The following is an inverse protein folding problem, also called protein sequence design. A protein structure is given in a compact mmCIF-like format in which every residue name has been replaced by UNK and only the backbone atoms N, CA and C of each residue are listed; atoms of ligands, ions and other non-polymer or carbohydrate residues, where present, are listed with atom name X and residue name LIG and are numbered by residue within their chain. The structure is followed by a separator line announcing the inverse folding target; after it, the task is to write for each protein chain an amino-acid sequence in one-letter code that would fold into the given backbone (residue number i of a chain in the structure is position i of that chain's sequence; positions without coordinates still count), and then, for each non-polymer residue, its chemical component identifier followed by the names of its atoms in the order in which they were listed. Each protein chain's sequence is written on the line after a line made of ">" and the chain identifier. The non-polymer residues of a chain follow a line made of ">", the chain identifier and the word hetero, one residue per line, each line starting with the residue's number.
data_IF_835887555080
#
_entry.id   IF_835887555080
#
_cell.length_a   1.000
_cell.length_b   1.000
_cell.length_c   1.000
_cell.angle_alpha   90.00
_cell.angle_beta   90.00
_cell.angle_gamma   90.00
#
_symmetry.space_group_name_H-M   'P 1'
#
loop_
_entity.id
_entity.type
_entity.pdbx_description
1 polymer ?
#
# COMPACT_ATOMS: atom_id res chain seq x y z
N UNK A 1 22.39 4.40 1.40
CA UNK A 1 20.75 4.45 0.43
C UNK A 1 19.97 5.10 1.60
N UNK A 2 18.77 5.49 1.46
CA UNK A 2 17.68 5.51 1.96
C UNK A 2 16.55 5.33 1.52
N UNK A 3 15.92 4.50 2.50
CA UNK A 3 14.17 3.72 2.48
C UNK A 3 13.40 4.87 3.32
N UNK A 4 13.09 6.30 2.47
CA UNK A 4 11.99 6.91 3.04
C UNK A 4 10.71 6.03 2.88
N UNK A 5 10.08 6.58 4.16
CA UNK A 5 8.82 6.20 4.03
C UNK A 5 7.90 7.59 4.56
N UNK A 6 7.33 8.33 3.78
CA UNK A 6 6.42 9.39 3.87
C UNK A 6 4.82 9.05 4.23
N UNK A 7 4.29 9.52 5.55
CA UNK A 7 2.89 9.54 5.83
C UNK A 7 2.85 11.05 5.91
N UNK A 8 1.76 11.42 4.01
CA UNK A 8 1.44 12.08 4.04
C UNK A 8 -0.11 12.65 4.19
N UNK A 9 -0.54 13.59 5.59
CA UNK A 9 -1.92 13.56 5.75
C UNK A 9 -2.56 14.56 4.66
N UNK A 10 -3.41 14.62 4.40
CA UNK A 10 -3.71 15.69 3.46
C UNK A 10 -5.65 15.41 4.06
N UNK A 11 -6.16 16.23 5.08
CA UNK A 11 -7.48 16.36 4.89
C UNK A 11 -7.87 18.12 3.78
N UNK A 12 -8.37 17.54 2.50
CA UNK A 12 -8.91 18.34 1.39
C UNK A 12 -10.24 18.19 1.53
N UNK A 13 -10.99 19.53 1.57
CA UNK A 13 -12.48 19.82 0.88
C UNK A 13 -12.65 19.23 -0.61
N UNK A 14 -13.52 18.77 -0.89
CA UNK A 14 -13.87 18.64 -2.41
C UNK A 14 -14.66 19.51 -2.97
N UNK A 15 -14.57 20.04 -4.04
CA UNK A 15 -15.37 21.00 -4.84
C UNK A 15 -15.94 20.25 -6.08
N UNK A 16 -17.29 19.99 -6.23
CA UNK A 16 -18.48 19.40 -6.81
C UNK A 16 -18.12 20.22 -8.29
N UNK A 17 -17.52 19.51 -9.67
CA UNK A 17 -18.34 19.75 -10.61
C UNK A 17 -18.82 18.82 -11.68
N UNK A 18 -20.17 18.57 -11.64
CA UNK A 18 -21.01 18.81 -12.91
C UNK A 18 -20.68 17.81 -13.88
N UNK A 19 -21.91 17.06 -14.50
CA UNK A 19 -22.25 16.31 -15.42
C UNK A 19 -22.54 16.91 -17.07
N UNK A 20 -22.47 16.32 -17.50
CA UNK A 20 -23.16 16.14 -19.14
C UNK A 20 -22.68 15.14 -19.96
N UNK A 21 -23.31 14.06 -20.61
CA UNK A 21 -23.03 13.05 -21.55
C UNK A 21 -23.08 12.71 -22.61
N UNK A 22 -22.72 11.96 -23.25
CA UNK A 22 -23.50 11.33 -24.82
C UNK A 22 -23.09 9.91 -25.02
N UNK A 23 -23.89 9.07 -25.28
CA UNK A 23 -23.80 7.67 -26.35
C UNK A 23 -23.64 7.38 -27.36
N UNK A 24 -23.01 6.01 -27.59
CA UNK A 24 -23.54 5.40 -29.27
C UNK A 24 -21.90 5.22 -29.51
N UNK A 25 -21.62 3.92 -30.38
CA UNK A 25 -22.28 2.37 -30.86
C UNK A 25 -21.38 1.29 -30.78
N UNK A 26 -21.65 -0.26 -30.55
CA UNK A 26 -20.82 -1.08 -30.97
C UNK A 26 -19.68 -0.99 -32.07
N UNK A 27 -18.77 -2.61 -32.10
CA UNK A 27 -18.56 -3.05 -33.28
C UNK A 27 -17.71 -4.80 -32.77
N UNK A 28 -17.96 -5.59 -33.20
CA UNK A 28 -17.79 -6.88 -32.85
C UNK A 28 -16.98 -7.42 -33.53
N UNK A 29 -16.21 -9.11 -32.79
CA UNK A 29 -15.48 -10.13 -33.21
C UNK A 29 -14.26 -10.36 -33.83
N UNK A 30 -13.27 -11.06 -33.92
CA UNK A 30 -13.90 -12.16 -32.93
C UNK A 30 -11.78 -12.83 -32.20
N UNK A 31 -12.36 -14.33 -31.58
CA UNK A 31 -11.71 -14.73 -30.83
C UNK A 31 -10.24 -15.34 -31.49
N UNK A 32 -9.12 -15.21 -30.55
CA UNK A 32 -8.26 -16.40 -30.86
C UNK A 32 -7.42 -17.26 -29.77
N UNK A 33 -7.81 -18.40 -29.82
CA UNK A 33 -7.15 -19.50 -28.88
C UNK A 33 -5.92 -19.15 -28.31
N UNK A 34 -6.13 -19.80 -26.89
CA UNK A 34 -5.07 -19.34 -25.91
C UNK A 34 -4.74 -20.64 -25.01
N UNK A 35 -3.42 -21.49 -25.09
CA UNK A 35 -3.32 -22.35 -24.70
C UNK A 35 -3.49 -22.27 -22.92
N UNK A 36 -4.05 -23.37 -21.84
CA UNK A 36 -4.36 -23.75 -20.95
C UNK A 36 -3.36 -23.44 -20.05
N UNK A 37 -2.59 -22.59 -19.79
CA UNK A 37 -2.48 -22.00 -18.40
C UNK A 37 -2.80 -22.40 -17.06
N UNK A 38 -3.34 -22.63 -16.51
CA UNK A 38 -4.67 -22.29 -14.93
C UNK A 38 -4.37 -21.37 -15.09
N UNK A 39 -4.52 -19.83 -15.12
CA UNK A 39 -4.65 -18.42 -15.05
C UNK A 39 -5.47 -17.88 -13.70
N UNK A 40 -3.99 -17.40 -13.22
CA UNK A 40 -4.80 -16.19 -11.95
C UNK A 40 -6.07 -15.95 -12.22
N UNK A 41 -6.05 -15.79 -13.12
CA UNK A 41 -7.73 -14.93 -13.46
C UNK A 41 -9.18 -16.13 -13.08
N UNK A 42 -8.68 -17.19 -12.74
CA UNK A 42 -9.63 -18.46 -12.82
C UNK A 42 -10.28 -18.10 -11.32
N UNK A 43 -9.32 -17.59 -10.01
CA UNK A 43 -9.98 -17.37 -8.65
C UNK A 43 -9.91 -16.06 -8.77
N UNK A 44 -9.80 -15.19 -9.29
CA UNK A 44 -9.84 -13.60 -9.00
C UNK A 44 -11.19 -13.31 -8.76
N UNK A 45 -10.73 -12.92 -7.27
CA UNK A 45 -12.29 -12.10 -6.76
C UNK A 45 -12.48 -10.77 -7.49
N UNK A 46 -13.56 -10.26 -8.10
CA UNK A 46 -13.47 -9.09 -9.07
C UNK A 46 -12.00 -8.73 -9.54
N UNK A 47 -12.40 -7.32 -9.95
CA UNK A 47 -10.95 -6.87 -10.70
C UNK A 47 -9.46 -6.61 -9.49
N UNK A 48 -8.34 -7.27 -9.88
CA UNK A 48 -7.33 -7.00 -8.84
C UNK A 48 -6.61 -6.12 -9.84
N UNK A 49 -6.76 -5.58 -10.78
CA UNK A 49 -5.90 -4.19 -11.08
C UNK A 49 -7.00 -3.52 -11.79
N UNK A 50 -7.62 -2.42 -11.17
CA UNK A 50 -8.41 -1.43 -11.90
C UNK A 50 -8.47 -0.90 -13.12
N UNK A 51 -7.31 -0.91 -14.02
CA UNK A 51 -6.73 -0.75 -15.52
C UNK A 51 -8.10 -1.38 -16.22
N UNK A 52 -7.84 -2.84 -15.39
CA UNK A 52 -8.36 -3.57 -15.89
C UNK A 52 -10.38 -3.44 -16.62
N UNK A 53 -10.39 -2.61 -15.28
CA UNK A 53 -11.83 -2.51 -15.04
C UNK A 53 -12.51 -2.08 -16.34
N UNK A 54 -13.92 -2.74 -16.55
CA UNK A 54 -14.49 -2.44 -17.96
C UNK A 54 -16.10 -2.61 -17.62
N UNK A 55 -17.35 -1.45 -18.08
CA UNK A 55 -17.33 0.05 -18.17
C UNK A 55 -15.72 0.28 -17.08
N UNK A 56 -15.17 1.48 -17.39
CA UNK A 56 -14.52 2.12 -15.99
C UNK A 56 -15.51 3.58 -15.81
N UNK A 57 -16.33 3.32 -14.48
CA UNK A 57 -17.07 4.32 -13.87
C UNK A 57 -16.77 4.14 -12.55
N UNK A 58 -17.28 4.98 -11.27
CA UNK A 58 -17.47 5.52 -10.37
C UNK A 58 -17.93 3.92 -9.83
N UNK A 59 -19.47 3.95 -10.66
CA UNK A 59 -19.77 2.84 -9.39
C UNK A 59 -19.32 1.72 -9.60
N UNK A 60 -18.87 1.26 -10.97
CA UNK A 60 -18.41 -0.16 -11.18
C UNK A 60 -17.12 0.03 -10.39
N UNK A 61 -16.15 0.89 -9.64
CA UNK A 61 -14.95 0.77 -9.34
C UNK A 61 -15.68 0.58 -7.62
N UNK A 62 -16.41 1.08 -7.15
CA UNK A 62 -17.08 1.25 -5.88
C UNK A 62 -17.33 -0.51 -5.89
N UNK A 63 -18.15 -0.95 -6.85
CA UNK A 63 -18.86 -2.50 -6.70
C UNK A 63 -17.71 -3.34 -6.26
N UNK A 64 -16.50 -2.75 -7.50
CA UNK A 64 -15.62 -3.67 -7.14
C UNK A 64 -14.84 -3.76 -6.28
N UNK A 65 -14.34 -2.51 -5.46
CA UNK A 65 -14.11 -2.86 -4.66
C UNK A 65 -14.86 -3.10 -3.12
N UNK A 66 -16.25 -3.25 -3.06
CA UNK A 66 -17.03 -4.07 -2.44
C UNK A 66 -16.82 -5.14 -2.25
N UNK A 67 -17.12 -5.59 -3.25
CA UNK A 67 -17.19 -7.07 -4.03
C UNK A 67 -15.82 -7.95 -3.29
N UNK A 68 -14.75 -7.25 -3.22
CA UNK A 68 -13.64 -7.71 -3.13
C UNK A 68 -13.60 -7.89 -1.63
N UNK A 69 -13.98 -6.48 -0.85
CA UNK A 69 -13.48 -6.29 0.69
C UNK A 69 -14.47 -7.07 1.43
N UNK A 70 -16.01 -7.49 0.98
CA UNK A 70 -17.04 -8.68 1.59
C UNK A 70 -15.90 -10.09 1.35
N UNK A 71 -15.05 -10.68 0.51
CA UNK A 71 -14.33 -11.81 0.51
C UNK A 71 -13.12 -11.60 1.30
N UNK A 72 -13.01 -10.77 1.50
CA UNK A 72 -11.83 -10.55 2.34
C UNK A 72 -10.24 -9.54 1.28
N UNK A 73 -10.41 -9.33 0.31
CA UNK A 73 -9.52 -8.88 -0.48
C UNK A 73 -9.37 -7.21 -0.32
N UNK A 74 -8.84 -7.28 0.33
CA UNK A 74 -8.51 -5.59 1.29
C UNK A 74 -7.68 -4.73 0.11
N UNK A 75 -6.95 -5.27 -0.80
CA UNK A 75 -5.70 -4.74 -1.22
C UNK A 75 -6.04 -4.80 -3.11
N UNK A 76 -6.04 -4.07 -3.78
CA UNK A 76 -6.22 -4.06 -4.67
C UNK A 76 -5.15 -2.84 -5.47
N UNK A 77 -4.75 -3.34 -7.19
CA UNK A 77 -4.01 -2.25 -7.60
C UNK A 77 -4.82 -1.42 -8.67
N UNK A 78 -3.77 -0.42 -8.93
CA UNK A 78 -4.08 0.79 -9.90
C UNK A 78 -2.69 0.57 -10.90
N UNK A 79 -2.20 -0.17 -11.40
CA UNK A 79 -0.84 -0.62 -12.14
C UNK A 79 -0.22 -0.83 -10.79
N UNK A 80 0.83 0.16 -10.42
CA UNK A 80 2.25 0.31 -9.48
C UNK A 80 0.95 1.01 -8.37
N UNK A 81 -0.10 1.40 -8.26
CA UNK A 81 -0.39 1.97 -6.78
C UNK A 81 -0.96 0.47 -5.82
N UNK A 82 -0.73 0.85 -5.09
CA UNK A 82 -1.98 -0.36 -3.79
C UNK A 82 -2.85 0.54 -3.56
N UNK A 83 -4.25 0.33 -3.69
CA UNK A 83 -5.37 0.88 -2.70
C UNK A 83 -5.87 -0.45 -1.39
N UNK A 84 -5.64 0.15 -0.37
CA UNK A 84 -5.59 -0.84 0.72
C UNK A 84 -7.14 -0.19 1.61
N UNK A 85 -7.83 -0.83 1.70
CA UNK A 85 -9.64 -1.01 2.56
C UNK A 85 -8.98 -1.54 4.17
N UNK A 86 -9.11 0.05 5.11
CA UNK A 86 -9.09 -1.24 6.54
C UNK A 86 -10.24 -2.37 7.09
N UNK A 87 -9.67 -3.33 7.40
CA UNK A 87 -10.89 -4.43 7.66
C UNK A 87 -11.21 -4.24 9.17
N UNK A 88 -10.34 -3.24 9.73
CA UNK A 88 -10.68 -3.49 11.54
C UNK A 88 -10.70 -4.45 12.07
N UNK A 89 -10.32 -5.55 11.56
CA UNK A 89 -9.46 -7.00 11.63
C UNK A 89 -8.64 -7.31 11.53
N UNK A 90 -8.02 -7.92 12.30
CA UNK A 90 -6.75 -8.76 11.82
C UNK A 90 -6.88 -10.36 10.78
N UNK A 91 -6.57 -9.84 9.42
CA UNK A 91 -6.40 -11.08 8.57
C UNK A 91 -5.36 -11.91 8.77
N UNK A 92 -5.29 -13.52 8.65
CA UNK A 92 -4.17 -13.94 8.09
C UNK A 92 -3.42 -14.28 7.13
N UNK A 93 -3.52 -13.18 6.22
CA UNK A 93 -2.49 -12.46 5.66
C UNK A 93 -1.19 -11.83 5.41
N UNK A 94 -0.79 -11.42 6.82
CA UNK A 94 0.22 -11.28 7.53
C UNK A 94 1.01 -11.82 8.24
N UNK A 95 1.34 -13.28 7.53
CA UNK A 95 2.34 -14.34 7.98
C UNK A 95 3.89 -14.50 7.41
N UNK A 96 5.03 -14.67 8.11
CA UNK A 96 5.82 -15.20 8.06
C UNK A 96 6.20 -16.02 6.22
N UNK A 97 5.05 -16.70 6.24
CA UNK A 97 4.57 -17.64 5.00
C UNK A 97 4.46 -16.48 3.68
N UNK A 98 3.58 -15.69 4.38
CA UNK A 98 3.40 -14.88 3.05
C UNK A 98 4.58 -13.79 2.40
N UNK A 99 5.62 -13.72 3.88
CA UNK A 99 6.51 -12.45 3.19
C UNK A 99 7.50 -13.36 2.00
N UNK A 100 7.76 -14.44 2.49
CA UNK A 100 8.52 -15.42 1.25
C UNK A 100 7.95 -16.00 0.47
N UNK A 101 6.94 -15.74 0.11
CA UNK A 101 6.19 -16.21 -1.27
C UNK A 101 5.54 -14.34 -1.60
N UNK A 102 6.19 -13.81 -1.38
CA UNK A 102 5.81 -12.33 -2.05
C UNK A 102 7.36 -12.18 -2.28
N UNK A 103 8.31 -12.85 -1.73
CA UNK A 103 9.38 -12.25 -1.65
C UNK A 103 10.45 -12.41 -3.31
N UNK A 104 11.14 -11.30 -3.96
CA UNK A 104 11.45 -11.74 -4.80
C UNK A 104 10.45 -12.19 -6.24
N UNK A 105 9.41 -11.61 -6.29
CA UNK A 105 8.43 -11.78 -6.81
C UNK A 105 8.24 -10.54 -7.93
N UNK A 106 7.79 -10.37 -9.19
CA UNK A 106 7.13 -9.46 -9.72
C UNK A 106 5.97 -9.10 -9.51
N UNK A 107 5.70 -7.91 -9.89
CA UNK A 107 4.42 -7.02 -9.08
C UNK A 107 3.16 -7.99 -9.59
N UNK A 108 3.05 -8.43 -10.48
CA UNK A 108 2.00 -8.93 -11.74
C UNK A 108 1.91 -10.68 -11.20
N UNK A 109 2.58 -11.15 -10.74
CA UNK A 109 2.98 -12.58 -10.49
C UNK A 109 2.03 -13.34 -9.63
N UNK A 110 1.50 -12.51 -8.64
CA UNK A 110 0.77 -12.75 -7.19
C UNK A 110 -0.46 -11.75 -7.37
N UNK A 111 -1.37 -12.41 -6.64
CA UNK A 111 -2.45 -11.25 -5.51
C UNK A 111 -1.78 -9.74 -5.05
N UNK A 112 -3.13 -9.21 -5.21
CA UNK A 112 -2.77 -7.97 -4.90
C UNK A 112 -2.61 -8.12 -3.01
N UNK A 113 -1.08 -7.02 -3.20
CA UNK A 113 -0.71 -6.98 -1.66
C UNK A 113 0.14 -6.26 -1.52
N UNK A 114 0.39 -5.25 -0.26
CA UNK A 114 1.35 -4.71 -0.10
C UNK A 114 2.69 -4.93 0.33
N UNK A 115 3.14 -6.45 0.54
CA UNK A 115 4.46 -7.43 0.40
C UNK A 115 5.37 -6.92 -1.14
N UNK A 116 4.33 -6.82 -1.94
CA UNK A 116 4.42 -6.88 -3.42
C UNK A 116 5.13 -5.15 -3.32
N UNK A 117 4.47 -4.23 -2.99
CA UNK A 117 5.24 -3.19 -3.10
C UNK A 117 6.45 -2.81 -2.33
N UNK A 118 6.38 -3.24 -1.07
CA UNK A 118 7.75 -3.02 -0.60
C UNK A 118 8.94 -4.21 -1.14
N UNK A 119 8.42 -5.46 -1.99
CA UNK A 119 9.43 -6.02 -2.27
C UNK A 119 9.70 -5.44 -3.39
N UNK A 120 9.37 -4.72 -4.32
CA UNK A 120 9.59 -3.74 -5.33
C UNK A 120 10.47 -2.47 -4.70
N UNK A 121 10.17 -1.71 -3.81
CA UNK A 121 10.90 -0.90 -3.18
C UNK A 121 12.39 -1.31 -3.01
N UNK A 122 12.13 -2.51 -1.71
CA UNK A 122 13.18 -3.12 -1.41
C UNK A 122 14.30 -3.60 -2.33
N UNK A 123 13.97 -4.36 -3.46
CA UNK A 123 15.28 -4.81 -4.42
C UNK A 123 15.41 -3.54 -5.24
N UNK A 124 14.77 -2.32 -5.63
CA UNK A 124 15.13 -1.19 -6.68
C UNK A 124 16.24 -0.40 -5.24
N UNK A 125 15.73 -0.75 -3.25
CA UNK A 125 16.71 0.00 -3.03
C UNK A 125 18.33 -1.13 -2.71
N UNK A 126 18.17 -2.11 -2.54
CA UNK A 126 19.00 -3.12 -2.79
C UNK A 126 20.28 -3.40 -4.09
N UNK A 127 19.19 -3.58 -5.62
CA UNK A 127 19.91 -3.83 -6.77
C UNK A 127 20.39 -3.23 -7.23
N UNK A 128 19.47 -1.60 -7.19
CA UNK A 128 19.72 -0.35 -8.06
C UNK A 128 20.30 1.13 -7.21
N UNK A 129 20.75 0.78 -6.00
CA UNK A 129 21.23 2.18 -4.85
C UNK A 129 20.38 2.98 -5.15
N UNK A 130 19.12 2.78 -5.53
CA UNK A 130 17.98 4.15 -5.38
C UNK A 130 17.36 4.04 -4.01
N UNK A 131 17.41 5.19 -3.45
CA UNK A 131 16.66 6.06 -2.50
C UNK A 131 14.79 5.74 -2.74
N UNK A 132 14.13 5.21 -1.94
CA UNK A 132 12.88 4.97 -1.86
C UNK A 132 11.90 6.01 -1.13
N UNK A 133 10.98 6.42 -1.95
CA UNK A 133 9.76 6.89 -1.26
C UNK A 133 8.68 6.32 -1.20
N UNK A 134 7.83 5.96 -0.48
CA UNK A 134 6.86 5.14 -0.39
C UNK A 134 5.77 6.37 0.83
N UNK A 135 4.82 6.37 -0.59
CA UNK A 135 3.56 7.96 0.09
C UNK A 135 2.59 7.44 0.56
N UNK A 136 2.29 6.93 1.89
CA UNK A 136 1.10 6.81 2.14
C UNK A 136 -0.42 7.86 2.30
N UNK A 137 -1.29 7.77 1.54
CA UNK A 137 -2.16 8.71 1.64
C UNK A 137 -3.67 8.16 2.05
N UNK A 138 -4.55 8.92 3.23
CA UNK A 138 -5.78 8.52 3.02
C UNK A 138 -6.09 9.96 4.04
N UNK A 139 -7.74 9.25 4.69
CA UNK A 139 -8.09 9.76 5.80
C UNK A 139 -7.58 9.43 7.37
N UNK A 140 -8.63 9.88 8.41
CA UNK A 140 -7.57 9.28 9.50
C UNK A 140 -8.64 8.26 9.77
N UNK A 141 -8.16 7.00 10.47
CA UNK A 141 -9.29 5.97 10.35
C UNK A 141 -8.38 5.06 9.08
N UNK A 142 -8.10 5.31 7.96
CA UNK A 142 -8.54 4.44 7.12
C UNK A 142 -7.03 3.56 7.07
N UNK A 143 -5.89 2.63 8.50
CA UNK A 143 -5.39 2.50 7.88
C UNK A 143 -3.63 2.46 8.00
N UNK A 144 -3.30 4.07 7.43
CA UNK A 144 -1.90 4.86 6.96
C UNK A 144 -0.97 3.62 8.29
N UNK A 145 -1.03 3.97 9.26
CA UNK A 145 0.04 3.45 10.42
C UNK A 145 0.27 2.12 10.41
N UNK A 146 -1.07 1.65 9.77
CA UNK A 146 -0.77 -0.15 10.03
C UNK A 146 0.20 -0.56 8.82
N UNK A 147 -0.80 0.37 7.82
CA UNK A 147 0.27 -0.05 6.45
C UNK A 147 1.89 0.20 6.61
N UNK A 148 1.82 1.26 7.14
CA UNK A 148 3.62 1.48 7.50
C UNK A 148 4.32 0.60 8.24
N UNK A 149 3.83 0.20 9.13
CA UNK A 149 3.95 -0.94 10.10
C UNK A 149 4.53 -2.04 9.40
N UNK A 150 3.75 -2.46 8.35
CA UNK A 150 3.37 -4.02 7.68
C UNK A 150 4.62 -3.53 6.46
N UNK A 151 5.01 -2.49 5.82
CA UNK A 151 5.63 -2.23 5.12
C UNK A 151 7.17 -2.53 5.76
N UNK A 152 7.51 -1.77 7.33
CA UNK A 152 8.37 -1.58 7.56
C UNK A 152 9.01 -3.53 8.09
N UNK A 153 8.32 -3.60 8.76
CA UNK A 153 8.03 -5.67 9.13
C UNK A 153 8.73 -6.10 8.17
N UNK A 154 7.85 -5.62 6.87
CA UNK A 154 8.31 -6.71 5.59
C UNK A 154 10.27 -6.53 5.00
N UNK A 155 10.32 -5.07 4.73
CA UNK A 155 11.60 -4.81 5.08
C UNK A 155 12.92 -5.25 5.77
N UNK A 156 12.29 -5.33 7.06
CA UNK A 156 12.91 -6.36 8.06
C UNK A 156 13.24 -7.31 8.41
N UNK A 157 11.85 -8.26 7.99
CA UNK A 157 12.32 -9.52 7.64
C UNK A 157 13.13 -9.75 6.59
N UNK A 158 13.34 -9.22 5.29
CA UNK A 158 13.81 -9.25 4.54
C UNK A 158 15.26 -9.36 4.24
N UNK A 159 15.27 -7.64 4.81
CA UNK A 159 17.38 -7.67 5.39
C UNK A 159 17.94 -8.84 6.04
N UNK A 160 18.96 -9.51 5.88
CA UNK A 160 19.59 -10.33 6.38
C UNK A 160 19.67 -10.07 8.20
N UNK A 161 19.98 -9.30 8.41
CA UNK A 161 20.00 -8.44 9.34
C UNK A 161 18.43 -7.90 10.87
N UNK A 162 17.71 -8.48 10.58
CA UNK A 162 16.44 -8.17 11.11
C UNK A 162 16.32 -7.85 12.82
N UNK A 163 17.17 -8.38 13.31
CA UNK A 163 17.54 -7.76 14.66
C UNK A 163 17.68 -6.02 14.87
N UNK A 164 18.24 -6.04 13.93
CA UNK A 164 19.33 -4.51 13.63
C UNK A 164 17.75 -3.39 13.52
N UNK A 165 17.08 -3.82 11.79
CA UNK A 165 16.60 -3.20 12.06
C UNK A 165 14.86 -3.29 12.78
N UNK A 166 14.86 -4.36 13.50
CA UNK A 166 13.29 -4.47 14.31
C UNK A 166 13.69 -3.50 15.54
N UNK A 167 15.32 -3.32 15.59
CA UNK A 167 15.18 -1.96 16.79
C UNK A 167 15.27 -0.94 16.61
N UNK A 168 15.42 -0.67 15.18
CA UNK A 168 14.81 0.86 14.50
C UNK A 168 13.62 0.95 14.49
N UNK A 169 12.81 -0.11 14.09
CA UNK A 169 11.01 -0.12 14.14
C UNK A 169 10.52 -0.18 14.87
N UNK A 170 11.02 -0.60 16.43
CA UNK A 170 10.45 -0.49 17.83
C UNK A 170 10.81 0.87 18.06
N UNK A 171 11.81 1.28 17.90
CA UNK A 171 11.89 2.93 18.27
C UNK A 171 11.21 3.39 17.61
N UNK A 172 11.05 3.56 16.49
CA UNK A 172 10.21 4.31 15.52
C UNK A 172 8.63 3.61 15.84
N UNK A 173 8.24 2.56 16.36
CA UNK A 173 6.77 2.18 16.61
C UNK A 173 6.13 3.07 17.80
N UNK A 174 7.41 2.82 19.18
CA UNK A 174 7.39 3.08 20.48
C UNK A 174 7.30 5.04 20.37
N UNK A 175 7.59 5.26 19.21
CA UNK A 175 7.58 6.92 19.82
C UNK A 175 6.51 7.74 18.88
N UNK A 176 5.13 6.75 18.06
CA UNK A 176 3.88 6.76 17.25
C UNK A 176 2.99 7.35 18.57
N UNK A 177 2.81 6.84 19.65
CA UNK A 177 2.07 7.62 20.90
C UNK A 177 2.61 8.83 20.99
N UNK A 178 3.62 9.06 21.56
CA UNK A 178 4.69 10.30 21.72
C UNK A 178 3.43 11.71 20.92
N UNK A 179 4.41 11.29 19.68
CA UNK A 179 3.89 11.76 17.90
C UNK A 179 2.59 12.32 18.46
N UNK A 180 1.36 11.42 18.16
CA UNK A 180 0.07 11.58 18.42
C UNK A 180 -0.43 12.48 19.60
N UNK A 181 -0.09 12.35 20.47
CA UNK A 181 -0.33 13.04 22.08
C UNK A 181 0.00 14.35 21.70
N UNK A 182 1.17 14.94 20.83
CA UNK A 182 1.45 16.28 20.79
C UNK A 182 0.78 16.63 19.05
N UNK A 183 0.74 15.63 18.06
CA UNK A 183 0.06 16.57 16.56
C UNK A 183 -1.09 16.05 16.54
N UNK A 184 -1.67 15.22 17.04
CA UNK A 184 -3.00 14.84 16.73
C UNK A 184 -4.37 15.52 17.69
N UNK A 185 -5.39 16.39 16.46
CA UNK A 185 -6.33 16.98 17.42
C UNK A 185 -7.81 16.27 17.04
N UNK A 186 -9.12 16.51 18.17
CA UNK A 186 -10.25 16.39 17.52
C UNK A 186 -10.55 17.08 17.17
N UNK A 187 -11.45 17.00 15.64
CA UNK A 187 -11.93 17.83 14.49
C UNK A 187 -13.34 17.23 14.42
N UNK A 188 -14.51 17.32 13.66
CA UNK A 188 -15.63 17.75 13.66
C UNK A 188 -16.15 16.60 13.25
N UNK A 189 -14.95 15.53 12.38
CA UNK A 189 -15.38 14.72 11.03
C UNK A 189 -14.42 13.17 12.00
N UNK A 190 -13.41 13.74 13.11
CA UNK A 190 -12.69 12.50 13.03
C UNK A 190 -12.24 12.92 14.80
N UNK A 191 -12.10 11.89 15.52
CA UNK A 191 -11.79 12.44 17.22
C UNK A 191 -10.21 11.80 17.30
N UNK A 192 -9.38 11.84 16.43
CA UNK A 192 -8.15 10.84 16.35
C UNK A 192 -7.10 11.86 14.91
N UNK A 193 -7.23 13.02 14.61
CA UNK A 193 -7.04 13.56 13.13
C UNK A 193 -5.47 13.68 14.17
N UNK A 194 -4.32 13.46 12.84
CA UNK A 194 -3.24 13.64 12.89
C UNK A 194 -2.91 15.31 12.38
N UNK A 195 -2.58 16.48 12.36
CA UNK A 195 -2.55 17.67 11.82
C UNK A 195 -1.35 18.33 11.33
N UNK A 196 -0.25 16.94 11.17
CA UNK A 196 1.07 16.74 11.28
C UNK A 196 1.97 16.04 9.93
N UNK A 197 2.51 16.42 8.87
CA UNK A 197 3.29 15.46 8.06
C UNK A 197 3.94 14.46 8.78
N UNK A 198 4.36 13.28 8.96
CA UNK A 198 5.03 12.35 9.57
C UNK A 198 6.09 11.27 8.12
N UNK A 199 7.18 11.83 8.58
CA UNK A 199 8.07 11.24 7.59
C UNK A 199 9.11 10.36 8.53
N UNK A 200 9.75 9.18 8.21
CA UNK A 200 10.04 7.97 9.02
C UNK A 200 11.11 7.37 8.00
N UNK A 201 12.23 7.81 8.13
CA UNK A 201 13.79 7.19 7.21
C UNK A 201 13.81 6.34 7.99
N UNK A 202 14.37 5.35 7.27
CA UNK A 202 15.33 4.17 7.49
C UNK A 202 16.65 3.78 7.06
N UNK A 203 17.76 4.19 7.19
CA UNK A 203 18.80 4.48 6.51
C UNK A 203 19.62 2.75 6.21
N UNK A 204 19.92 2.57 5.25
CA UNK A 204 20.73 1.45 4.89
C UNK A 204 22.20 1.68 3.97
N UNK A 205 23.20 0.98 4.62
CA UNK A 205 24.52 1.02 3.90
C UNK A 205 24.31 0.15 2.18
N UNK A 206 25.67 0.38 1.32
CA UNK A 206 25.54 -0.05 0.15
C UNK A 206 25.43 -1.94 -0.41
N UNK A 207 25.37 -2.10 1.16
CA UNK A 207 24.99 -3.58 1.05
C UNK A 207 23.72 -4.18 1.50
N UNK A 208 22.95 -3.14 2.05
CA UNK A 208 21.23 -3.22 2.32
C UNK A 208 21.58 -3.65 3.76
N UNK A 209 22.13 -3.27 4.63
CA UNK A 209 22.21 -3.48 6.24
C UNK A 209 21.49 -2.02 6.62
N UNK A 210 21.00 -2.13 7.56
CA UNK A 210 20.41 -0.72 8.39
C UNK A 210 21.40 -0.37 9.16
N UNK A 211 21.62 1.19 9.13
CA UNK A 211 22.61 1.96 10.24
C UNK A 211 21.53 2.49 10.98
N UNK A 212 20.32 3.03 10.77
CA UNK A 212 19.41 4.16 11.78
C UNK A 212 18.21 4.62 10.94
N UNK A 213 17.64 4.93 11.88
CA UNK A 213 16.21 6.00 11.39
C UNK A 213 15.95 7.15 11.64
N UNK A 214 15.44 8.06 11.18
CA UNK A 214 14.84 9.66 11.37
C UNK A 214 13.67 9.57 11.17
N UNK A 215 12.85 10.45 12.09
CA UNK A 215 11.92 10.83 12.30
C UNK A 215 11.90 12.54 12.19
N UNK A 216 11.30 12.78 10.90
CA UNK A 216 10.88 14.25 10.74
C UNK A 216 9.33 14.78 10.88
N UNK A 217 9.00 15.61 11.26
CA UNK A 217 7.73 16.03 11.38
C UNK A 217 7.66 17.35 9.87
N UNK A 218 6.77 17.69 9.47
CA UNK A 218 6.09 18.73 8.17
C UNK A 218 5.16 19.64 9.04
N UNK A 219 5.88 20.80 8.73
CA UNK A 219 4.81 21.62 9.40
C UNK A 219 4.41 22.34 7.92
#
# INVERSE_FOLDING_TARGET
>A
MRATFSLIQHSRHEVDLGREGATLAEGATPAAKMEVKTSLLDNMIGVGDMVLLEPLSEDSFIENLRNRFDHNEIYTYIGSVVISMNPYRSLPIFTPDKVEEYRNRNFYELSPHIYALADEAYRSLRDQDKDQCILITGESGAGKTEASKLVMSYVAAVCGKGQEVNKVKEQLLQSNPVLEAFGNAKTVRNDNSSRFGKYMDIEFDFKGDPLGGVISNCE
#
